data_IF_506504859946
#
_entry.id   IF_506504859946
#
_cell.length_a   1.000
_cell.length_b   1.000
_cell.length_c   1.000
_cell.angle_alpha   90.00
_cell.angle_beta   90.00
_cell.angle_gamma   90.00
#
_symmetry.space_group_name_H-M   'P 1'
#
loop_
_entity.id
_entity.type
_entity.pdbx_description
1 polymer ?
#
# COMPACT_ATOMS: atom_id res chain seq x y z
N UNK A 1 -23.76 20.58 -14.05
CA UNK A 1 -23.98 19.65 -14.49
C UNK A 1 -25.30 19.21 -14.67
N UNK A 2 -25.52 18.22 -15.79
CA UNK A 2 -27.03 17.97 -16.14
C UNK A 2 -27.07 16.92 -15.70
N UNK A 3 -28.22 16.51 -14.85
CA UNK A 3 -28.50 15.19 -14.10
C UNK A 3 -28.97 14.72 -15.06
N UNK A 4 -28.91 13.07 -14.84
CA UNK A 4 -29.18 11.94 -16.03
C UNK A 4 -29.74 10.79 -15.37
N UNK A 5 -30.73 10.56 -15.86
CA UNK A 5 -31.75 9.29 -15.22
C UNK A 5 -31.49 8.69 -16.76
N UNK A 6 -31.94 7.06 -15.86
CA UNK A 6 -31.66 5.64 -16.82
C UNK A 6 -33.06 4.89 -16.19
N UNK A 7 -33.80 4.67 -16.64
CA UNK A 7 -35.64 4.28 -15.96
C UNK A 7 -36.21 5.14 -14.65
N UNK A 8 -35.56 5.83 -14.76
CA UNK A 8 -36.24 6.42 -13.71
C UNK A 8 -35.48 6.98 -12.27
N UNK A 9 -34.03 5.83 -12.37
CA UNK A 9 -33.25 5.75 -11.84
C UNK A 9 -32.02 7.05 -11.72
N UNK A 10 -31.46 7.92 -10.92
CA UNK A 10 -30.57 8.82 -11.22
C UNK A 10 -29.52 7.95 -11.28
N UNK A 11 -28.75 8.83 -12.53
CA UNK A 11 -27.23 7.70 -12.41
C UNK A 11 -26.33 8.57 -12.14
N UNK A 12 -26.44 9.90 -12.64
CA UNK A 12 -25.20 10.73 -11.81
C UNK A 12 -25.19 10.90 -10.15
N UNK A 13 -24.47 10.82 -9.53
CA UNK A 13 -23.87 11.06 -8.38
C UNK A 13 -23.53 12.04 -7.77
N UNK A 14 -24.17 12.72 -7.15
CA UNK A 14 -23.88 14.19 -6.30
C UNK A 14 -22.21 14.11 -5.41
N UNK A 15 -21.22 15.24 -5.84
CA UNK A 15 -20.30 15.13 -5.09
C UNK A 15 -20.03 14.51 -3.39
N UNK A 16 -21.33 14.61 -2.52
CA UNK A 16 -21.39 14.23 -1.28
C UNK A 16 -22.19 12.57 -0.88
N UNK A 17 -22.07 12.45 -2.34
CA UNK A 17 -22.51 10.74 -2.54
C UNK A 17 -21.27 10.00 -2.87
N UNK A 18 -20.02 10.59 -3.11
CA UNK A 18 -18.65 9.59 -3.78
C UNK A 18 -17.99 9.57 -2.42
N UNK A 19 -17.53 8.82 -2.30
CA UNK A 19 -15.58 8.28 -1.17
C UNK A 19 -14.98 9.64 -1.85
N UNK A 20 -14.24 10.04 -0.59
CA UNK A 20 -13.33 11.16 -0.56
C UNK A 20 -12.46 10.48 -1.80
N UNK A 21 -12.45 9.54 -2.07
CA UNK A 21 -11.09 9.16 -3.04
C UNK A 21 -11.87 9.03 -4.52
N UNK A 22 -13.09 8.80 -4.94
CA UNK A 22 -14.35 8.87 -6.04
C UNK A 22 -14.06 10.66 -6.69
N UNK A 23 -14.21 11.43 -4.90
CA UNK A 23 -14.35 13.18 -5.08
C UNK A 23 -13.13 13.12 -5.88
N UNK A 24 -11.83 13.11 -5.07
CA UNK A 24 -10.60 13.01 -5.97
C UNK A 24 -10.18 12.51 -7.31
N UNK A 25 -10.43 11.64 -7.59
CA UNK A 25 -10.68 11.15 -8.74
C UNK A 25 -11.18 11.82 -9.64
N UNK A 26 -12.50 12.30 -9.57
CA UNK A 26 -13.75 13.07 -10.04
C UNK A 26 -12.68 14.17 -10.73
N UNK A 27 -12.78 15.11 -9.70
CA UNK A 27 -11.71 16.47 -9.66
C UNK A 27 -10.57 16.42 -10.45
N UNK A 28 -9.89 15.11 -10.57
CA UNK A 28 -8.92 15.37 -11.05
C UNK A 28 -8.62 14.93 -12.64
N UNK A 29 -10.23 14.42 -13.19
CA UNK A 29 -10.40 14.00 -14.50
C UNK A 29 -10.58 15.57 -14.97
N UNK A 30 -11.73 15.99 -14.08
CA UNK A 30 -12.29 17.03 -14.73
C UNK A 30 -11.19 18.51 -15.01
N UNK A 31 -9.97 18.19 -14.67
CA UNK A 31 -8.72 19.06 -14.74
C UNK A 31 -7.96 18.83 -15.86
N UNK A 32 -7.70 17.26 -15.86
CA UNK A 32 -7.24 17.20 -17.52
C UNK A 32 -8.29 16.87 -18.26
N UNK A 33 -9.74 16.87 -18.44
CA UNK A 33 -10.63 17.24 -19.29
C UNK A 33 -10.08 18.84 -20.01
N UNK A 34 -10.21 19.87 -18.75
CA UNK A 34 -9.91 21.38 -18.91
C UNK A 34 -8.72 21.18 -19.48
N UNK A 35 -7.93 20.90 -19.23
CA UNK A 35 -5.77 20.72 -19.76
C UNK A 35 -6.04 20.56 -21.44
N UNK A 36 -6.67 19.78 -21.35
CA UNK A 36 -6.96 19.19 -22.97
C UNK A 36 -7.65 20.41 -23.77
N UNK A 37 -8.89 20.40 -23.10
CA UNK A 37 -9.63 21.49 -23.87
C UNK A 37 -8.19 22.80 -24.05
N UNK A 38 -8.29 23.49 -23.00
CA UNK A 38 -7.23 24.17 -23.20
C UNK A 38 -5.94 24.39 -24.35
N UNK A 39 -5.25 23.22 -24.04
CA UNK A 39 -4.27 22.82 -25.52
C UNK A 39 -4.77 22.68 -26.76
N UNK A 40 -6.07 22.35 -26.95
CA UNK A 40 -6.81 22.49 -28.37
C UNK A 40 -6.83 24.03 -28.63
N UNK A 41 -8.08 24.51 -27.70
CA UNK A 41 -8.83 25.88 -28.19
C UNK A 41 -7.71 26.67 -28.34
N UNK A 42 -6.51 26.89 -27.76
CA UNK A 42 -5.64 28.02 -28.09
C UNK A 42 -4.34 27.16 -28.69
N UNK A 43 -4.17 26.69 -29.54
CA UNK A 43 -3.15 26.32 -30.58
C UNK A 43 -3.68 26.74 -31.39
N UNK A 44 -2.88 27.94 -32.00
CA UNK A 44 -2.30 28.60 -33.11
C UNK A 44 -2.02 27.62 -34.44
N UNK A 45 -2.46 27.27 -35.36
CA UNK A 45 -2.09 26.54 -36.62
C UNK A 45 -1.20 27.24 -37.71
N UNK A 46 -0.62 28.40 -36.35
CA UNK A 46 0.70 29.12 -37.71
C UNK A 46 1.63 28.29 -37.46
N UNK A 47 1.78 27.33 -38.60
CA UNK A 47 3.02 26.44 -39.02
C UNK A 47 4.43 26.40 -38.12
N UNK A 48 4.19 26.55 -36.87
CA UNK A 48 5.70 26.26 -35.90
C UNK A 48 5.16 24.97 -35.67
N UNK A 49 6.53 23.95 -36.61
CA UNK A 49 6.81 22.90 -35.97
C UNK A 49 6.87 22.37 -34.28
N UNK A 50 7.40 23.34 -33.66
CA UNK A 50 8.17 23.43 -32.43
C UNK A 50 6.90 23.51 -31.56
N UNK A 51 5.44 24.11 -31.99
CA UNK A 51 4.12 24.49 -30.91
C UNK A 51 3.36 23.35 -31.48
N UNK A 52 3.71 22.66 -32.22
CA UNK A 52 2.67 21.53 -32.72
C UNK A 52 3.17 19.80 -31.71
N UNK A 53 4.86 19.91 -31.81
CA UNK A 53 5.35 18.75 -31.33
C UNK A 53 4.86 19.08 -29.49
N UNK A 54 5.70 20.54 -29.00
CA UNK A 54 4.93 20.31 -27.67
C UNK A 54 4.03 20.40 -27.28
N UNK A 55 2.84 20.71 -28.19
CA UNK A 55 1.44 20.17 -28.08
C UNK A 55 0.87 18.88 -28.11
N UNK A 56 1.62 18.13 -28.82
CA UNK A 56 1.79 16.23 -28.88
C UNK A 56 2.34 15.88 -27.77
N UNK A 57 3.03 16.47 -27.64
CA UNK A 57 4.08 15.77 -26.09
C UNK A 57 2.67 16.36 -24.71
N UNK A 58 2.20 17.62 -24.84
CA UNK A 58 2.04 17.98 -23.72
C UNK A 58 0.11 16.70 -23.70
N UNK A 59 -0.26 16.49 -24.45
CA UNK A 59 -1.37 15.44 -24.89
C UNK A 59 -0.92 14.22 -24.22
N UNK A 60 0.31 13.40 -25.00
CA UNK A 60 0.49 12.43 -24.34
C UNK A 60 0.72 12.05 -23.00
N UNK A 61 1.56 13.23 -22.29
CA UNK A 61 1.48 13.49 -20.50
C UNK A 61 0.25 12.94 -20.31
N UNK A 62 -0.59 14.35 -20.33
CA UNK A 62 -2.19 14.05 -20.17
C UNK A 62 -2.85 13.06 -20.02
N UNK A 63 -2.56 12.05 -21.24
CA UNK A 63 -3.01 10.66 -21.63
C UNK A 63 -2.35 9.74 -20.56
N UNK A 64 -1.09 9.46 -20.70
CA UNK A 64 -0.31 8.49 -19.35
C UNK A 64 -1.19 9.16 -18.08
N UNK A 65 -0.96 10.61 -17.32
CA UNK A 65 -1.50 10.52 -16.16
C UNK A 65 -2.70 10.33 -15.92
N UNK A 66 -3.63 10.19 -16.91
CA UNK A 66 -5.05 9.91 -17.22
C UNK A 66 -4.90 8.61 -17.07
N UNK A 67 -3.94 7.37 -17.14
CA UNK A 67 -4.39 6.19 -17.70
C UNK A 67 -3.22 5.43 -15.84
N UNK A 68 -2.63 6.17 -15.27
CA UNK A 68 -1.97 6.13 -14.29
C UNK A 68 -2.84 5.99 -12.84
N UNK A 69 -3.60 7.30 -13.09
CA UNK A 69 -5.02 7.89 -12.54
C UNK A 69 -6.00 6.30 -12.05
N UNK A 70 -6.33 5.91 -13.48
CA UNK A 70 -7.11 5.05 -13.76
C UNK A 70 -7.02 3.46 -13.13
N UNK A 71 -5.51 3.38 -13.37
CA UNK A 71 -4.75 2.49 -12.68
C UNK A 71 -4.97 2.32 -11.22
N UNK A 72 -4.26 3.56 -10.35
CA UNK A 72 -4.61 3.64 -9.03
C UNK A 72 -5.95 3.45 -8.07
N UNK A 73 -7.12 3.64 -9.29
CA UNK A 73 -8.33 3.84 -8.28
C UNK A 73 -8.80 2.26 -8.28
N UNK A 74 -8.41 1.68 -9.38
CA UNK A 74 -8.37 -0.08 -9.74
C UNK A 74 -7.81 -0.44 -8.24
N UNK A 75 -6.68 -0.05 -8.08
CA UNK A 75 -5.58 -0.87 -6.86
C UNK A 75 -6.17 -0.31 -5.71
N UNK A 76 -6.72 1.19 -5.30
CA UNK A 76 -7.95 1.39 -4.45
C UNK A 76 -9.11 0.42 -3.96
N UNK A 77 -9.41 0.74 -5.00
CA UNK A 77 -10.68 -0.31 -4.80
C UNK A 77 -10.40 -1.54 -4.16
N UNK A 78 -9.49 -2.19 -4.74
CA UNK A 78 -8.83 -3.64 -4.14
C UNK A 78 -8.68 -4.17 -2.84
N UNK A 79 -7.47 -2.09 -2.70
CA UNK A 79 -7.37 -2.42 -1.14
C UNK A 79 -8.57 -2.37 -0.21
N UNK A 80 -9.41 -1.90 -0.63
CA UNK A 80 -11.29 -1.07 0.03
C UNK A 80 -11.99 -2.54 0.14
N UNK A 81 -11.70 -3.43 -0.40
CA UNK A 81 -12.37 -4.37 -0.84
C UNK A 81 -11.91 -5.73 0.15
N UNK A 82 -10.61 -5.18 0.00
CA UNK A 82 -9.72 -6.32 0.81
C UNK A 82 -9.60 -5.81 2.38
N UNK A 83 -9.77 -4.68 2.65
CA UNK A 83 -10.26 -3.80 4.34
C UNK A 83 -11.71 -4.71 4.73
N UNK A 84 -12.72 -4.62 3.71
CA UNK A 84 -13.96 -4.48 4.34
C UNK A 84 -13.89 -5.90 5.61
N UNK A 85 -12.89 -6.24 5.39
CA UNK A 85 -12.97 -8.11 6.42
C UNK A 85 -12.51 -7.39 7.98
N UNK A 86 -11.66 -6.20 8.16
CA UNK A 86 -10.97 -5.77 9.03
C UNK A 86 -12.32 -5.45 9.58
N UNK A 87 -13.22 -4.67 9.07
CA UNK A 87 -14.60 -4.13 10.27
C UNK A 87 -15.03 -5.27 11.00
N UNK A 88 -15.14 -6.55 10.24
CA UNK A 88 -15.99 -7.43 10.84
C UNK A 88 -15.11 -8.53 11.79
N UNK A 89 -13.96 -8.11 12.05
CA UNK A 89 -13.26 -8.61 13.38
C UNK A 89 -13.90 -8.16 14.88
N UNK A 90 -13.97 -6.63 14.32
CA UNK A 90 -14.50 -5.91 15.90
C UNK A 90 -16.18 -6.12 16.01
N UNK A 91 -16.87 -6.89 15.10
CA UNK A 91 -17.91 -6.93 15.54
C UNK A 91 -18.47 -7.53 16.58
N UNK A 92 -20.01 -6.95 16.81
CA UNK A 92 -20.88 -7.31 18.23
C UNK A 92 -21.05 -8.76 17.75
N UNK A 93 -21.49 -9.42 16.65
CA UNK A 93 -21.40 -10.50 16.40
C UNK A 93 -20.35 -11.83 16.92
N UNK A 94 -20.69 -12.09 17.36
CA UNK A 94 -19.51 -13.55 17.66
C UNK A 94 -19.11 -14.04 16.47
N UNK A 95 -20.08 -14.39 15.75
CA UNK A 95 -19.53 -15.79 14.72
C UNK A 95 -19.22 -15.30 13.51
N UNK A 96 -19.74 -13.61 13.15
CA UNK A 96 -18.90 -12.87 12.23
C UNK A 96 -17.42 -12.92 12.36
N UNK A 97 -17.30 -12.21 13.74
CA UNK A 97 -16.20 -11.83 14.52
C UNK A 97 -14.58 -12.89 14.46
N UNK A 98 -15.32 -14.35 14.44
CA UNK A 98 -14.93 -15.62 14.67
C UNK A 98 -14.40 -15.59 13.48
N UNK A 99 -15.41 -16.17 12.47
CA UNK A 99 -14.87 -16.30 11.09
C UNK A 99 -14.20 -15.61 10.54
N UNK A 100 -14.18 -14.00 10.70
CA UNK A 100 -13.60 -13.33 9.81
C UNK A 100 -11.87 -13.27 10.67
N UNK A 101 -11.52 -13.78 11.52
CA UNK A 101 -10.16 -14.27 11.94
C UNK A 101 -9.88 -15.64 11.30
N UNK A 102 -10.48 -16.09 11.53
CA UNK A 102 -10.38 -17.67 10.48
C UNK A 102 -10.05 -17.75 9.11
N UNK A 103 -11.13 -16.35 8.24
CA UNK A 103 -10.39 -16.10 7.16
C UNK A 103 -9.05 -15.70 7.00
N UNK A 104 -9.00 -14.39 8.04
CA UNK A 104 -7.66 -13.81 7.93
C UNK A 104 -6.50 -14.76 8.27
N UNK A 105 -6.77 -15.88 9.09
CA UNK A 105 -5.34 -16.67 9.03
C UNK A 105 -5.12 -17.93 8.54
N UNK A 106 -5.84 -18.06 7.66
CA UNK A 106 -5.75 -18.49 6.71
C UNK A 106 -5.34 -17.83 4.50
N UNK A 107 -5.59 -16.77 4.89
CA UNK A 107 -4.86 -15.99 3.96
C UNK A 107 -3.80 -16.09 3.40
N UNK A 108 -3.47 -16.21 2.23
CA UNK A 108 -2.02 -16.47 1.80
C UNK A 108 -0.79 -15.37 1.40
N UNK A 109 0.07 -15.33 1.99
CA UNK A 109 1.21 -14.46 2.46
C UNK A 109 2.29 -14.61 1.51
N UNK A 110 2.42 -15.57 0.44
CA UNK A 110 3.25 -16.01 -0.70
C UNK A 110 2.49 -16.20 -1.52
N UNK A 111 2.85 -15.97 -3.02
CA UNK A 111 3.89 -14.78 -3.57
C UNK A 111 3.47 -13.49 -2.68
N UNK A 112 4.07 -12.72 -2.76
CA UNK A 112 3.35 -11.22 -2.22
C UNK A 112 3.04 -9.94 -3.10
N UNK A 113 2.63 -10.68 -4.24
CA UNK A 113 2.06 -10.02 -4.89
C UNK A 113 0.84 -8.67 -4.37
N UNK A 114 0.16 -9.05 -3.50
CA UNK A 114 -1.53 -8.68 -3.24
C UNK A 114 -0.73 -7.54 -2.66
N UNK A 115 0.43 -7.92 -1.66
CA UNK A 115 1.41 -6.66 -0.41
C UNK A 115 1.92 -5.69 -1.53
N UNK A 116 2.75 -6.36 -2.57
CA UNK A 116 3.11 -5.20 -3.54
C UNK A 116 2.29 -4.49 -3.85
N UNK A 117 1.35 -4.57 -4.39
CA UNK A 117 -0.28 -4.10 -5.09
C UNK A 117 -1.13 -3.16 -4.04
N UNK A 118 -0.89 -3.48 -2.67
CA UNK A 118 -1.70 -3.08 -1.57
C UNK A 118 -0.98 -1.91 -0.86
N UNK A 119 0.27 -2.34 -1.19
CA UNK A 119 1.50 -0.96 -0.78
C UNK A 119 1.75 0.03 -1.68
N UNK A 120 1.53 -0.18 -3.39
CA UNK A 120 1.02 1.09 -4.02
C UNK A 120 0.14 1.58 -3.98
N UNK A 121 -0.93 1.32 -3.46
CA UNK A 121 -2.35 1.68 -3.35
C UNK A 121 -2.05 2.71 -2.09
N UNK A 122 -1.64 2.28 -1.53
CA UNK A 122 -1.45 2.89 0.06
C UNK A 122 -0.31 4.02 -0.27
N UNK A 123 0.33 4.78 -1.21
CA UNK A 123 1.36 5.70 -2.06
C UNK A 123 2.57 5.00 -1.86
N UNK A 124 2.82 4.03 -1.31
CA UNK A 124 3.89 2.94 -1.04
C UNK A 124 4.74 2.99 -2.41
N UNK A 125 5.40 3.85 -3.25
CA UNK A 125 6.12 3.93 -4.52
C UNK A 125 7.03 2.28 -4.23
N UNK A 126 7.45 1.69 -5.29
CA UNK A 126 8.19 0.43 -5.40
C UNK A 126 9.19 1.56 -5.75
N UNK A 127 10.95 1.53 -5.02
CA UNK A 127 12.10 2.44 -5.30
C UNK A 127 12.59 2.31 -6.89
N UNK A 128 12.56 0.89 -7.02
CA UNK A 128 13.11 0.22 -8.30
C UNK A 128 12.92 -1.24 -8.38
N UNK A 129 13.09 -1.60 -9.61
CA UNK A 129 12.95 -3.03 -10.32
C UNK A 129 14.02 -4.05 -8.94
N UNK A 130 15.07 -3.40 -8.81
CA UNK A 130 15.77 -4.38 -7.92
C UNK A 130 15.10 -4.24 -5.88
N UNK A 131 14.28 -4.45 -6.12
CA UNK A 131 13.41 -4.53 -4.61
C UNK A 131 12.06 -5.04 -4.49
N UNK A 132 11.64 -5.72 -3.60
CA UNK A 132 10.70 -6.54 -3.54
C UNK A 132 9.79 -5.99 -2.56
N UNK A 133 8.52 -6.19 -2.53
CA UNK A 133 7.94 -6.50 -1.03
C UNK A 133 7.95 -7.09 -0.01
N UNK A 134 8.00 -7.06 1.22
CA UNK A 134 8.44 -7.62 2.85
C UNK A 134 7.60 -7.70 3.51
N UNK A 135 6.79 -8.55 4.00
CA UNK A 135 6.37 -8.23 4.81
C UNK A 135 6.92 -8.13 6.52
N UNK A 136 6.83 -7.43 7.20
CA UNK A 136 7.24 -6.89 8.52
C UNK A 136 6.98 -8.20 9.13
N UNK A 137 5.71 -8.36 9.70
CA UNK A 137 5.49 -9.62 10.53
C UNK A 137 5.18 -10.79 9.37
N UNK A 138 6.50 -11.67 9.68
CA UNK A 138 6.26 -13.03 8.56
C UNK A 138 5.04 -14.02 8.72
N UNK A 139 4.49 -14.99 7.55
CA UNK A 139 3.52 -15.28 7.58
C UNK A 139 3.39 -16.82 8.66
N UNK A 140 4.70 -17.27 8.50
CA UNK A 140 4.54 -18.70 8.77
C UNK A 140 6.62 -18.74 10.28
N UNK A 141 6.61 -17.65 10.05
CA UNK A 141 7.83 -17.61 10.68
C UNK A 141 8.82 -18.76 10.19
N UNK A 142 10.08 -19.12 10.72
CA UNK A 142 11.48 -19.83 9.66
C UNK A 142 11.84 -20.54 11.45
N UNK A 143 11.74 -19.95 12.41
CA UNK A 143 12.52 -20.17 13.80
C UNK A 143 11.53 -20.20 14.74
N UNK A 144 10.68 -18.78 14.86
CA UNK A 144 9.94 -18.73 16.32
C UNK A 144 8.05 -19.16 15.77
N UNK A 145 8.50 -20.10 15.22
CA UNK A 145 6.56 -20.41 14.76
C UNK A 145 5.37 -20.29 15.19
N UNK A 146 6.24 -21.02 16.45
CA UNK A 146 4.46 -20.30 17.55
C UNK A 146 4.30 -18.91 18.05
N UNK A 147 5.63 -18.17 17.92
CA UNK A 147 5.52 -17.09 18.86
C UNK A 147 5.22 -15.73 17.51
N UNK A 148 5.23 -16.48 16.43
CA UNK A 148 4.87 -15.32 14.92
C UNK A 148 3.55 -15.48 14.87
N UNK A 149 2.79 -17.05 14.96
CA UNK A 149 1.80 -17.00 15.15
C UNK A 149 0.77 -16.61 15.74
N UNK A 150 1.31 -16.44 17.18
CA UNK A 150 0.71 -15.66 17.71
C UNK A 150 0.52 -14.37 17.69
N UNK A 151 1.73 -13.53 16.78
CA UNK A 151 1.51 -12.26 16.79
C UNK A 151 0.84 -12.36 15.48
N UNK A 152 0.56 -12.57 14.90
CA UNK A 152 -0.19 -13.17 13.48
C UNK A 152 -2.00 -12.70 14.40
N UNK A 153 -1.74 -13.47 14.96
CA UNK A 153 -3.59 -13.69 15.78
C UNK A 153 -3.82 -11.99 16.42
N UNK A 154 -2.43 -12.40 16.76
CA UNK A 154 -3.03 -10.85 17.98
C UNK A 154 -3.13 -9.74 16.63
N UNK A 155 -2.33 -9.63 15.76
CA UNK A 155 -2.65 -8.44 14.63
C UNK A 155 -3.94 -8.62 13.93
N UNK A 156 -4.12 -9.92 13.75
CA UNK A 156 -5.57 -10.09 12.96
C UNK A 156 -6.70 -9.57 13.91
N UNK A 157 -6.77 -10.04 15.13
CA UNK A 157 -7.46 -9.74 16.02
C UNK A 157 -8.19 -8.11 16.11
N UNK A 158 -6.70 -7.06 15.71
CA UNK A 158 -7.15 -6.02 15.53
C UNK A 158 -7.65 -5.54 14.55
N UNK A 159 -7.96 -6.44 13.25
CA UNK A 159 -7.91 -6.30 12.15
C UNK A 159 -6.82 -5.56 11.14
N UNK A 160 -5.86 -6.31 11.49
CA UNK A 160 -4.20 -6.06 10.54
C UNK A 160 -4.26 -7.37 10.39
N UNK A 161 -4.42 -7.34 8.61
CA UNK A 161 -4.26 -8.14 7.62
C UNK A 161 -3.01 -8.83 7.21
N UNK A 162 -2.24 -9.81 7.04
CA UNK A 162 -1.00 -9.86 6.56
C UNK A 162 -0.49 -9.39 5.34
N UNK A 163 -1.37 -9.10 4.78
CA UNK A 163 -1.24 -7.94 3.28
C UNK A 163 -1.62 -6.55 3.86
N UNK A 164 -1.43 -6.14 4.52
CA UNK A 164 -2.08 -4.91 5.00
C UNK A 164 -1.14 -4.19 4.50
N UNK A 165 -1.21 -2.96 3.71
CA UNK A 165 0.55 -2.16 3.44
C UNK A 165 1.30 -1.94 4.89
N UNK A 166 0.86 -1.60 5.90
CA UNK A 166 1.30 -0.82 7.18
C UNK A 166 2.45 -2.26 7.50
N UNK A 167 2.50 -3.60 7.06
CA UNK A 167 3.10 -4.98 7.49
C UNK A 167 3.77 -4.98 6.20
N UNK A 168 4.03 -4.23 5.65
CA UNK A 168 4.85 -4.22 4.46
C UNK A 168 5.84 -2.99 4.65
N UNK A 169 7.08 -3.80 3.40
CA UNK A 169 8.26 -2.73 3.44
C UNK A 169 8.99 -3.21 2.27
N UNK A 170 9.45 -1.89 1.20
CA UNK A 170 10.42 -2.57 0.28
C UNK A 170 11.78 -2.55 0.81
N UNK A 171 12.23 -3.98 0.51
CA UNK A 171 13.90 -4.68 0.87
C UNK A 171 14.75 -4.73 -0.56
N UNK A 172 15.59 -4.40 -0.58
CA UNK A 172 16.62 -5.38 -1.93
C UNK A 172 16.51 -6.37 -1.44
N UNK A 173 16.22 -6.75 -3.21
CA UNK A 173 15.92 -8.49 -3.21
C UNK A 173 17.15 -9.27 -3.06
N UNK A 174 18.15 -8.97 -3.75
CA UNK A 174 19.14 -9.92 -3.02
C UNK A 174 20.58 -8.72 -2.21
N UNK A 175 21.26 -8.95 -1.86
CA UNK A 175 22.70 -8.61 -1.44
C UNK A 175 23.25 -7.97 -1.90
N UNK A 176 23.71 -8.35 -3.27
CA UNK A 176 24.39 -8.09 -4.27
C UNK A 176 24.17 -6.27 -4.66
N UNK A 177 22.65 -6.28 -4.48
CA UNK A 177 22.43 -4.92 -4.83
C UNK A 177 22.62 -4.08 -3.91
N UNK A 178 23.29 -4.03 -3.01
CA UNK A 178 23.88 -3.18 -1.90
C UNK A 178 25.42 -2.98 -1.99
N UNK A 179 25.37 -1.65 -1.84
CA UNK A 179 24.82 -0.33 -1.60
C UNK A 179 23.86 0.01 -2.44
N UNK A 180 22.72 0.29 -2.95
CA UNK A 180 21.63 0.55 -3.49
C UNK A 180 21.03 2.68 -3.09
N UNK A 181 21.14 3.37 -4.03
CA UNK A 181 20.81 4.53 -3.69
C UNK A 181 19.89 5.17 -2.59
N UNK A 182 18.39 3.84 -2.95
CA UNK A 182 17.36 4.62 -2.20
C UNK A 182 17.66 3.90 -0.17
N UNK A 183 18.31 2.56 -0.43
CA UNK A 183 18.79 2.30 0.92
C UNK A 183 19.70 1.70 1.16
N UNK A 184 21.41 2.69 1.15
CA UNK A 184 22.78 2.78 1.12
C UNK A 184 23.19 1.66 2.55
N UNK A 185 22.31 1.78 3.55
CA UNK A 185 22.83 0.97 4.31
C UNK A 185 21.87 -0.36 5.06
N UNK A 186 20.64 -0.62 3.97
CA UNK A 186 19.94 -1.70 3.96
C UNK A 186 20.68 -2.88 3.03
N UNK A 187 20.17 -4.10 3.79
CA UNK A 187 20.80 -5.58 3.06
C UNK A 187 19.80 -6.25 2.02
N UNK A 188 19.96 -7.13 1.67
CA UNK A 188 19.23 -8.10 0.85
C UNK A 188 17.93 -8.55 1.85
N UNK A 189 16.82 -8.97 1.77
CA UNK A 189 16.06 -8.95 2.26
C UNK A 189 15.81 -10.53 3.18
N UNK A 190 16.75 -11.40 2.81
CA UNK A 190 16.90 -12.79 2.99
C UNK A 190 18.17 -12.52 4.09
N UNK A 191 18.56 -11.51 4.33
CA UNK A 191 19.45 -11.35 5.67
C UNK A 191 18.98 -10.73 6.48
N UNK A 192 17.71 -10.57 6.60
CA UNK A 192 16.72 -10.17 7.90
C UNK A 192 16.07 -11.50 8.33
N UNK A 193 15.60 -12.35 7.79
CA UNK A 193 15.30 -13.70 8.64
C UNK A 193 15.99 -14.35 9.44
N UNK A 194 15.84 -13.67 10.65
CA UNK A 194 16.96 -14.45 11.60
C UNK A 194 15.81 -14.92 12.39
N UNK A 195 16.18 -15.67 13.62
CA UNK A 195 15.27 -16.26 14.74
C UNK A 195 15.44 -15.17 15.52
N UNK A 196 16.07 -13.99 15.89
CA UNK A 196 16.01 -12.52 16.44
C UNK A 196 15.67 -11.86 15.96
N UNK A 197 15.51 -11.52 14.47
CA UNK A 197 14.14 -10.51 14.39
C UNK A 197 12.65 -11.01 14.89
N UNK A 198 12.65 -12.48 14.88
CA UNK A 198 11.09 -12.90 14.77
C UNK A 198 10.46 -12.55 15.90
N UNK A 199 11.98 -12.40 16.68
CA UNK A 199 11.56 -12.40 18.17
C UNK A 199 11.24 -11.05 18.65
N UNK A 200 12.00 -10.11 17.86
CA UNK A 200 11.83 -8.51 17.98
C UNK A 200 10.49 -7.71 17.44
N UNK A 201 9.96 -8.57 16.16
CA UNK A 201 9.41 -8.22 15.87
C UNK A 201 7.86 -8.79 16.48
N UNK A 202 7.54 -9.77 17.11
CA UNK A 202 6.91 -10.51 18.25
C UNK A 202 6.89 -9.74 19.56
N UNK A 203 7.96 -9.49 20.20
CA UNK A 203 7.92 -8.58 21.43
C UNK A 203 7.33 -7.43 21.22
N UNK A 204 7.74 -6.70 20.22
CA UNK A 204 7.59 -4.99 19.40
C UNK A 204 5.63 -4.85 19.39
N UNK A 205 4.76 -6.12 18.97
CA UNK A 205 3.43 -6.40 18.60
C UNK A 205 2.60 -6.92 19.31
N UNK A 206 2.87 -7.83 19.98
CA UNK A 206 1.88 -8.62 20.85
C UNK A 206 0.96 -7.94 21.60
N UNK A 207 1.93 -6.98 21.97
CA UNK A 207 1.13 -6.02 23.34
C UNK A 207 0.68 -5.27 22.87
N UNK A 208 0.36 -4.63 21.69
CA UNK A 208 -0.08 -3.29 21.64
C UNK A 208 -1.62 -3.36 21.33
N UNK A 209 -2.32 -2.43 21.95
CA UNK A 209 -3.70 -2.17 22.30
C UNK A 209 -4.87 -2.13 21.10
N UNK A 210 -4.10 -1.50 20.16
CA UNK A 210 -5.09 -0.64 19.42
C UNK A 210 -4.13 -1.39 17.88
N UNK A 211 -5.22 -1.28 16.64
CA UNK A 211 -5.06 -1.06 15.70
C UNK A 211 -4.13 -0.23 14.88
N UNK A 212 -4.37 0.83 15.17
CA UNK A 212 -3.33 2.38 14.80
C UNK A 212 -1.66 2.50 15.24
N UNK A 213 -2.35 1.87 16.90
CA UNK A 213 -0.54 1.34 17.06
C UNK A 213 0.78 0.60 16.62
N UNK A 214 -0.28 -0.63 16.38
CA UNK A 214 0.41 -1.88 15.62
C UNK A 214 0.48 -1.62 14.40
N UNK A 215 0.06 -0.94 13.37
CA UNK A 215 0.12 -0.34 11.93
C UNK A 215 1.66 0.79 11.79
N UNK A 216 1.27 1.50 13.10
CA UNK A 216 2.51 2.78 13.28
C UNK A 216 4.03 1.93 13.60
N UNK A 217 3.99 0.85 14.75
CA UNK A 217 4.90 0.03 14.91
C UNK A 217 5.59 -0.71 14.16
N UNK A 218 4.71 -1.63 12.94
CA UNK A 218 5.03 -1.79 12.17
C UNK A 218 5.90 -1.20 10.66
N UNK A 219 4.90 0.48 10.66
CA UNK A 219 5.75 1.17 10.05
C UNK A 219 7.21 1.57 10.74
N UNK A 220 7.38 1.70 11.70
CA UNK A 220 8.54 2.50 12.43
C UNK A 220 9.62 0.71 12.03
N UNK A 221 9.47 -0.17 12.55
CA UNK A 221 10.66 -1.28 12.13
C UNK A 221 10.88 -1.77 10.92
N UNK A 222 9.73 -1.53 9.31
CA UNK A 222 9.76 -1.28 8.26
C UNK A 222 10.91 -0.31 8.11
N UNK A 223 10.66 1.05 8.51
CA UNK A 223 11.72 2.45 7.93
C UNK A 223 12.65 1.97 9.06
N UNK A 224 12.88 1.02 10.19
CA UNK A 224 14.51 0.75 10.54
C UNK A 224 14.99 -0.16 9.70
N UNK A 225 14.35 -1.61 9.07
CA UNK A 225 15.02 -2.01 8.10
C UNK A 225 15.70 -1.40 6.98
N UNK A 226 15.11 -0.64 6.31
CA UNK A 226 15.34 0.15 5.01
C UNK A 226 16.45 1.07 5.34
N UNK A 227 16.55 1.83 6.39
CA UNK A 227 17.64 2.29 6.82
C UNK A 227 19.15 1.89 7.47
N UNK A 228 18.95 0.54 7.74
CA UNK A 228 20.11 0.22 8.76
C UNK A 228 19.92 -1.67 8.03
N UNK A 229 21.14 -2.08 8.13
CA UNK A 229 22.02 -3.37 8.20
C UNK A 229 21.24 -4.33 9.54
N UNK A 230 20.87 -5.33 9.11
CA UNK A 230 20.38 -6.13 10.10
C UNK A 230 20.86 -6.02 11.54
N UNK A 231 22.23 -5.97 11.80
CA UNK A 231 22.44 -5.77 13.22
C UNK A 231 22.11 -4.45 13.85
N UNK A 232 22.21 -2.93 12.44
CA UNK A 232 21.76 -1.89 13.32
C UNK A 232 20.47 -1.86 13.58
N UNK A 233 20.08 -2.38 12.67
CA UNK A 233 18.22 -2.41 12.44
C UNK A 233 17.74 -2.84 14.08
N UNK A 234 18.08 -4.15 14.20
CA UNK A 234 17.56 -4.87 15.38
C UNK A 234 18.28 -4.42 16.36
N UNK A 235 19.47 -3.23 16.63
CA UNK A 235 20.12 -2.79 18.15
C UNK A 235 19.23 -1.38 18.08
N UNK A 236 18.45 -0.67 16.75
CA UNK A 236 17.49 0.50 16.93
C UNK A 236 16.15 -0.09 17.49
N UNK A 237 16.10 -1.41 17.05
CA UNK A 237 14.18 -1.74 17.62
C UNK A 237 14.28 -2.22 19.03
N UNK A 238 15.63 -2.52 19.86
CA UNK A 238 15.87 -3.08 20.99
C UNK A 238 15.52 -1.76 22.13
N UNK A 239 16.28 -0.45 21.13
CA UNK A 239 16.51 0.57 21.81
C UNK A 239 15.12 1.26 21.91
N UNK A 240 14.14 1.35 21.12
CA UNK A 240 13.21 2.24 21.30
C UNK A 240 12.38 1.65 22.42
N UNK A 241 11.98 2.80 23.31
CA UNK A 241 11.39 2.74 24.51
C UNK A 241 9.55 2.23 23.94
N UNK A 242 8.86 1.23 24.78
CA UNK A 242 8.11 0.63 24.94
C UNK A 242 6.46 1.82 25.27
#
# INVERSE_FOLDING_TARGET
MKLEYRNGVRITQFDHELSPLEAAMRRFQENIDEQQQLANEHYDNSVDPKKEEARKSALAYLAMERQQLATLAGLYEQLEEYRKLESKVVSKDKKTAIHARDVMLTEEHHPTDDLEMYMRAEGVPKPSSQHTAHHICPGSGRWEKNLIRNTRIHMHSHGVRINDPANGVYLLHKDDYTPHYSMPNSRGHLTYHTREYEKLVAGRISTLPSRDVIKTQLQVIGRLLQQNEPKGAFAKMRALRS
#
